data_IF_374676342852
#
_entry.id   IF_374676342852
#
_cell.length_a   1.000
_cell.length_b   1.000
_cell.length_c   1.000
_cell.angle_alpha   90.00
_cell.angle_beta   90.00
_cell.angle_gamma   90.00
#
_symmetry.space_group_name_H-M   'P 1'
#
loop_
_entity.id
_entity.type
_entity.pdbx_description
1 polymer ?
#
# COMPACT_ATOMS: atom_id res chain seq x y z
N UNK A 1 38.54 0.09 2.83
CA UNK A 1 37.25 0.68 2.87
C UNK A 1 36.88 0.70 4.27
N UNK A 2 36.51 -0.20 5.26
CA UNK A 2 36.47 0.24 6.69
C UNK A 2 36.80 1.44 6.92
N UNK A 3 37.97 1.80 6.55
CA UNK A 3 38.13 3.08 7.68
C UNK A 3 37.82 4.35 6.99
N UNK A 4 37.16 4.42 5.35
CA UNK A 4 36.56 5.38 5.15
C UNK A 4 34.97 5.34 5.48
N UNK A 5 34.16 3.97 5.72
CA UNK A 5 33.06 3.92 6.22
C UNK A 5 32.86 4.24 7.47
N UNK A 6 33.99 3.76 8.52
CA UNK A 6 34.24 4.46 9.97
C UNK A 6 34.42 5.76 9.84
N UNK A 7 35.67 6.60 9.02
CA UNK A 7 35.44 7.87 9.01
C UNK A 7 34.12 8.79 8.06
N UNK A 8 33.06 8.53 7.50
CA UNK A 8 32.32 8.75 6.99
C UNK A 8 30.80 8.80 8.21
N UNK A 9 31.30 7.49 9.20
CA UNK A 9 30.05 7.40 9.91
C UNK A 9 30.53 8.24 10.95
N UNK A 10 31.74 8.62 11.11
CA UNK A 10 32.06 9.51 12.68
C UNK A 10 32.40 10.62 12.48
N UNK A 11 32.40 10.67 11.12
CA UNK A 11 31.64 12.72 10.74
C UNK A 11 30.33 13.14 10.67
N UNK A 12 29.27 12.31 10.51
CA UNK A 12 27.64 12.76 10.33
C UNK A 12 27.35 12.13 12.00
N UNK A 13 28.02 11.62 12.75
CA UNK A 13 27.59 11.03 14.08
C UNK A 13 28.38 11.63 15.24
N UNK A 14 29.68 12.54 14.57
CA UNK A 14 31.21 13.10 15.97
C UNK A 14 30.73 13.26 17.14
N UNK A 15 29.12 13.35 17.81
CA UNK A 15 28.50 13.63 19.57
C UNK A 15 27.81 12.42 19.92
N UNK A 16 28.00 11.42 19.23
CA UNK A 16 26.85 10.32 19.92
C UNK A 16 27.59 8.92 19.87
N UNK A 17 29.18 8.79 19.55
CA UNK A 17 29.52 7.57 19.35
C UNK A 17 29.98 6.80 20.97
N UNK A 18 29.95 7.95 22.05
CA UNK A 18 30.23 6.99 23.52
C UNK A 18 28.96 6.28 23.60
N UNK A 19 27.72 6.47 23.41
CA UNK A 19 26.45 5.47 23.67
C UNK A 19 26.18 4.52 22.94
N UNK A 20 25.99 4.41 21.74
CA UNK A 20 25.62 2.94 20.72
C UNK A 20 26.02 1.70 20.71
N UNK A 21 25.73 0.76 21.45
CA UNK A 21 25.90 -0.54 21.33
C UNK A 21 25.85 -2.19 20.30
N UNK A 22 25.01 -1.44 19.35
CA UNK A 22 24.92 -2.30 17.99
C UNK A 22 25.15 -1.48 16.51
N UNK A 23 25.80 -1.14 15.53
CA UNK A 23 25.81 -0.89 14.67
C UNK A 23 25.24 -1.45 13.55
N UNK A 24 24.30 -2.20 13.31
CA UNK A 24 23.25 -3.02 13.02
C UNK A 24 21.97 -2.37 13.39
N UNK A 25 21.58 -1.66 14.96
CA UNK A 25 20.61 -1.40 14.77
C UNK A 25 20.42 0.02 14.23
N UNK A 26 21.73 1.09 14.49
CA UNK A 26 21.55 2.30 13.78
C UNK A 26 21.25 1.84 12.16
N UNK A 27 21.73 1.01 11.46
CA UNK A 27 21.72 1.40 10.05
C UNK A 27 19.96 0.65 9.85
N UNK A 28 19.32 0.13 10.51
CA UNK A 28 18.21 -0.38 10.46
C UNK A 28 17.39 0.55 11.02
N UNK A 29 17.35 1.81 11.87
CA UNK A 29 17.15 2.18 12.42
C UNK A 29 16.87 3.50 11.08
N UNK A 30 18.32 4.23 10.59
CA UNK A 30 18.66 5.10 9.28
C UNK A 30 17.46 4.62 8.66
N UNK A 31 17.47 3.25 8.00
CA UNK A 31 16.69 2.89 7.34
C UNK A 31 15.41 3.36 7.04
N UNK A 32 14.87 3.10 8.20
CA UNK A 32 13.29 3.20 8.93
C UNK A 32 12.72 4.40 8.89
N UNK A 33 13.90 5.08 8.97
CA UNK A 33 13.43 6.66 9.33
C UNK A 33 13.49 7.03 8.04
N UNK A 34 14.48 6.96 6.95
CA UNK A 34 14.12 7.25 5.44
C UNK A 34 12.91 6.47 4.52
N UNK A 35 12.40 5.70 4.77
CA UNK A 35 10.95 4.90 4.44
C UNK A 35 10.03 5.54 5.13
N UNK A 36 10.18 5.83 6.05
CA UNK A 36 8.74 7.17 6.78
C UNK A 36 8.76 8.34 6.35
N UNK A 37 10.05 8.71 6.18
CA UNK A 37 9.92 10.58 5.37
C UNK A 37 9.00 10.60 3.72
N UNK A 38 9.09 8.91 2.86
CA UNK A 38 8.60 8.52 1.62
C UNK A 38 7.17 9.30 1.62
N UNK A 39 6.18 8.91 2.55
CA UNK A 39 4.54 9.22 2.40
C UNK A 39 4.92 10.71 2.83
N UNK A 40 5.63 11.52 3.52
CA UNK A 40 5.83 12.91 4.01
C UNK A 40 5.92 13.50 2.58
N UNK A 41 6.40 13.16 1.43
CA UNK A 41 7.46 13.27 0.40
C UNK A 41 6.51 13.26 -0.52
N UNK A 42 5.71 12.52 -0.52
CA UNK A 42 4.52 12.18 -1.49
C UNK A 42 3.60 13.01 -1.52
N UNK A 43 3.43 13.43 0.00
CA UNK A 43 1.52 13.94 0.64
C UNK A 43 2.25 15.57 0.12
N UNK A 44 3.72 16.40 0.11
CA UNK A 44 4.15 17.31 -0.53
C UNK A 44 4.33 17.25 -1.85
N UNK A 45 4.60 16.84 -3.18
CA UNK A 45 4.39 16.41 -4.27
C UNK A 45 3.24 16.52 -4.57
N UNK A 46 2.32 15.79 -4.06
CA UNK A 46 0.67 15.66 -4.24
C UNK A 46 0.04 17.13 -3.89
N UNK A 47 0.86 18.28 -3.07
CA UNK A 47 0.04 19.42 -2.82
C UNK A 47 0.68 20.16 -3.88
N UNK A 48 1.82 20.25 -4.56
CA UNK A 48 2.66 20.96 -5.59
C UNK A 48 1.39 20.70 -6.68
N UNK A 49 1.09 19.47 -7.17
CA UNK A 49 0.37 18.53 -8.21
C UNK A 49 -1.03 19.35 -8.36
N UNK A 50 -1.69 19.42 -7.00
CA UNK A 50 -2.48 19.56 -7.01
C UNK A 50 -3.29 21.40 -7.04
N UNK A 51 -2.07 22.14 -6.74
CA UNK A 51 -2.00 23.61 -6.96
C UNK A 51 -1.54 24.40 -8.70
N UNK A 52 -0.56 22.94 -9.10
CA UNK A 52 -0.31 23.15 -10.83
C UNK A 52 -2.05 22.94 -11.27
N UNK A 53 -2.83 21.62 -10.82
CA UNK A 53 -4.33 21.34 -11.41
C UNK A 53 -5.24 22.46 -10.76
N UNK A 54 -4.67 22.89 -10.24
CA UNK A 54 -6.06 23.93 -9.53
C UNK A 54 -5.79 25.30 -10.82
N UNK A 55 -4.64 25.85 -11.35
CA UNK A 55 -4.21 26.65 -12.04
C UNK A 55 -4.56 26.49 -13.14
N UNK A 56 -4.44 24.92 -13.71
CA UNK A 56 -5.28 24.39 -14.63
C UNK A 56 -6.39 24.94 -15.29
N UNK A 57 -7.79 24.87 -13.93
CA UNK A 57 -8.84 24.51 -14.06
C UNK A 57 -8.68 25.98 -14.15
N UNK A 58 -8.29 26.72 -13.54
CA UNK A 58 -8.62 28.54 -13.60
C UNK A 58 -7.85 29.19 -15.40
N UNK A 59 -7.38 28.69 -15.40
CA UNK A 59 -7.01 28.97 -17.18
C UNK A 59 -8.05 28.47 -18.11
N UNK A 60 -8.75 27.59 -17.87
CA UNK A 60 -9.32 27.07 -18.79
C UNK A 60 -10.91 27.95 -18.06
N UNK A 61 -11.04 27.94 -17.00
CA UNK A 61 -12.29 28.71 -16.76
C UNK A 61 -12.20 30.36 -17.83
N UNK A 62 -11.00 31.29 -17.30
CA UNK A 62 -10.75 32.59 -18.25
C UNK A 62 -11.16 32.33 -19.40
N UNK A 63 -10.67 30.89 -20.27
CA UNK A 63 -10.57 31.17 -21.27
C UNK A 63 -12.20 30.91 -22.18
N UNK A 64 -12.74 30.23 -21.30
CA UNK A 64 -14.20 30.19 -21.67
C UNK A 64 -14.85 31.62 -21.18
N UNK A 65 -14.56 31.90 -20.10
CA UNK A 65 -15.53 33.48 -20.16
C UNK A 65 -15.02 34.24 -20.74
N UNK A 66 -13.73 34.55 -21.64
CA UNK A 66 -13.38 35.22 -22.69
C UNK A 66 -14.30 35.02 -23.64
N UNK A 67 -14.47 33.68 -24.39
CA UNK A 67 -15.15 33.27 -25.57
C UNK A 67 -16.68 33.95 -24.92
N UNK A 68 -17.47 33.84 -23.85
CA UNK A 68 -18.35 34.41 -23.80
C UNK A 68 -18.50 35.59 -23.75
N UNK A 69 -17.72 36.06 -23.13
CA UNK A 69 -17.52 37.99 -23.24
C UNK A 69 -17.58 38.48 -24.62
N UNK A 70 -16.51 37.71 -25.42
CA UNK A 70 -16.71 37.91 -26.54
C UNK A 70 -18.03 38.12 -27.66
N UNK A 71 -18.54 36.56 -27.55
CA UNK A 71 -20.03 36.31 -27.92
C UNK A 71 -20.98 37.96 -27.48
N UNK A 72 -20.94 37.94 -26.29
CA UNK A 72 -21.81 39.16 -25.86
C UNK A 72 -21.26 40.42 -26.34
N UNK A 73 -19.89 40.88 -26.61
CA UNK A 73 -19.86 42.06 -27.20
C UNK A 73 -20.08 42.23 -28.70
N UNK A 74 -20.20 41.35 -29.32
CA UNK A 74 -20.47 40.83 -30.71
C UNK A 74 -22.36 41.02 -30.56
N UNK A 75 -22.81 40.78 -29.73
CA UNK A 75 -24.30 40.73 -29.41
C UNK A 75 -24.86 42.34 -29.58
N UNK A 76 -24.07 43.10 -28.54
CA UNK A 76 -24.71 44.39 -27.95
C UNK A 76 -23.95 45.21 -29.48
N UNK A 77 -22.99 45.05 -29.89
CA UNK A 77 -22.97 45.92 -30.71
C UNK A 77 -23.93 45.40 -32.45
N UNK A 78 -24.15 44.31 -32.42
CA UNK A 78 -25.40 44.26 -33.46
C UNK A 78 -26.71 44.66 -32.91
N UNK A 79 -27.21 44.91 -31.64
CA UNK A 79 -27.94 45.48 -31.25
C UNK A 79 -27.51 47.32 -30.83
N UNK A 80 -27.05 47.57 -31.49
CA UNK A 80 -26.79 49.30 -31.26
C UNK A 80 -26.61 49.43 -29.96
N UNK A 81 -26.44 48.74 -29.26
CA UNK A 81 -25.91 48.91 -27.82
C UNK A 81 -24.67 49.22 -27.27
N UNK A 82 -24.21 49.94 -27.82
CA UNK A 82 -22.71 50.87 -27.43
C UNK A 82 -22.10 50.86 -25.81
N UNK A 83 -23.25 51.54 -25.01
CA UNK A 83 -23.34 51.11 -23.65
C UNK A 83 -22.71 49.73 -23.29
N UNK A 84 -23.64 49.01 -23.71
CA UNK A 84 -23.16 47.34 -22.76
C UNK A 84 -22.14 47.12 -23.85
N UNK A 85 -21.89 47.00 -24.82
CA UNK A 85 -20.14 46.92 -25.78
C UNK A 85 -19.49 47.34 -24.73
N UNK A 86 -19.26 48.70 -24.68
CA UNK A 86 -17.94 49.16 -23.53
C UNK A 86 -18.04 48.62 -22.37
N UNK A 87 -18.60 48.16 -21.93
CA UNK A 87 -18.91 47.28 -20.36
C UNK A 87 -18.44 45.97 -20.20
N UNK A 88 -18.75 45.29 -21.59
CA UNK A 88 -18.57 44.01 -21.73
C UNK A 88 -16.83 44.05 -22.36
N UNK A 89 -16.51 44.57 -23.45
CA UNK A 89 -15.35 44.61 -23.34
C UNK A 89 -14.22 45.01 -22.54
N UNK A 90 -14.40 46.00 -21.84
CA UNK A 90 -13.45 46.21 -20.40
C UNK A 90 -13.61 44.90 -19.38
N UNK A 91 -14.81 44.30 -18.92
CA UNK A 91 -14.38 43.13 -18.49
C UNK A 91 -13.82 42.17 -19.24
N UNK A 92 -14.10 41.47 -20.52
CA UNK A 92 -13.16 40.82 -21.28
C UNK A 92 -11.80 41.59 -21.42
N UNK A 93 -11.19 42.72 -21.54
CA UNK A 93 -9.54 43.31 -21.02
C UNK A 93 -9.40 42.61 -19.68
N UNK A 94 -9.84 42.57 -18.49
CA UNK A 94 -9.95 42.31 -17.27
C UNK A 94 -9.54 40.38 -17.14
N UNK A 95 -10.24 40.14 -18.19
CA UNK A 95 -10.25 39.03 -17.88
C UNK A 95 -9.28 38.02 -19.03
N UNK A 96 -9.08 38.87 -19.91
CA UNK A 96 -7.62 38.51 -20.67
C UNK A 96 -6.22 38.78 -19.89
N UNK A 97 -6.25 39.81 -19.48
CA UNK A 97 -5.14 39.98 -17.79
C UNK A 97 -4.96 38.77 -17.49
N UNK A 98 -6.35 38.69 -16.41
CA UNK A 98 -6.14 37.53 -15.24
C UNK A 98 -5.70 36.47 -16.19
N UNK A 99 -6.21 35.88 -17.10
CA UNK A 99 -5.67 34.69 -17.83
C UNK A 99 -4.30 34.58 -18.32
N UNK A 100 -3.67 36.08 -18.90
CA UNK A 100 -2.00 35.92 -18.87
C UNK A 100 -1.42 35.67 -17.67
N UNK A 101 -1.88 36.29 -16.57
CA UNK A 101 -1.02 36.38 -15.40
C UNK A 101 -1.22 34.37 -14.63
N UNK A 102 -2.25 33.73 -14.73
CA UNK A 102 -2.73 32.56 -14.32
C UNK A 102 -1.86 31.67 -15.45
N UNK A 103 -1.37 31.82 -16.56
CA UNK A 103 -0.68 31.50 -17.45
C UNK A 103 0.35 30.98 -17.16
N UNK A 104 1.06 32.64 -16.33
CA UNK A 104 2.59 32.63 -15.95
C UNK A 104 2.42 31.84 -14.70
N UNK A 105 1.84 32.01 -14.01
CA UNK A 105 1.76 31.43 -12.62
C UNK A 105 1.60 29.54 -13.20
N UNK A 106 0.62 28.92 -13.63
CA UNK A 106 0.82 27.68 -14.00
C UNK A 106 2.09 27.52 -14.67
N UNK A 107 2.79 27.90 -15.57
CA UNK A 107 3.99 27.54 -16.05
C UNK A 107 4.99 27.15 -14.91
N UNK A 108 5.08 27.96 -14.08
CA UNK A 108 5.63 27.99 -12.80
C UNK A 108 5.67 26.87 -12.08
N UNK A 109 4.17 26.72 -12.04
CA UNK A 109 3.59 25.59 -10.88
C UNK A 109 3.87 24.06 -12.02
N UNK A 110 4.21 24.08 -12.89
CA UNK A 110 4.51 22.75 -13.72
C UNK A 110 5.74 22.87 -13.68
N UNK A 111 6.77 23.53 -13.75
CA UNK A 111 8.31 23.38 -13.59
C UNK A 111 8.72 23.37 -12.06
N UNK A 112 7.54 23.68 -11.16
CA UNK A 112 8.12 23.01 -9.58
C UNK A 112 7.32 21.66 -9.69
N UNK A 113 5.95 21.21 -10.21
CA UNK A 113 5.62 19.79 -9.78
C UNK A 113 6.75 18.86 -10.37
N UNK A 114 7.09 19.29 -11.95
CA UNK A 114 8.01 18.04 -12.40
C UNK A 114 9.52 18.13 -11.72
N UNK A 115 9.96 19.61 -11.19
CA UNK A 115 11.11 19.12 -10.12
C UNK A 115 10.72 18.00 -8.76
N UNK A 116 9.45 18.80 -8.61
CA UNK A 116 9.04 17.54 -7.18
C UNK A 116 9.21 16.20 -7.52
N UNK A 117 8.73 15.75 -8.43
CA UNK A 117 8.06 14.19 -8.75
C UNK A 117 9.69 13.80 -9.13
N UNK A 118 10.51 14.42 -9.50
CA UNK A 118 11.95 13.84 -9.71
C UNK A 118 12.56 13.97 -8.55
N UNK A 119 12.66 14.95 -7.55
CA UNK A 119 13.21 14.94 -6.89
C UNK A 119 12.56 13.61 -5.64
N UNK A 120 11.04 13.07 -5.67
CA UNK A 120 10.61 12.05 -5.13
C UNK A 120 11.00 10.65 -5.88
N UNK A 121 11.14 10.40 -6.91
CA UNK A 121 11.58 9.36 -7.72
C UNK A 121 13.61 8.99 -6.89
N UNK A 122 14.14 10.04 -7.20
CA UNK A 122 15.65 9.77 -6.85
C UNK A 122 16.03 9.70 -5.30
N UNK A 123 14.68 10.32 -4.08
CA UNK A 123 14.71 10.24 -2.87
C UNK A 123 14.48 8.50 -3.07
N UNK A 124 13.27 7.93 -3.63
CA UNK A 124 12.46 6.45 -3.32
C UNK A 124 13.89 5.69 -4.19
N UNK A 125 14.77 5.69 -4.84
CA UNK A 125 15.58 5.16 -5.68
C UNK A 125 17.26 5.28 -4.46
N UNK A 126 16.91 6.14 -3.94
CA UNK A 126 17.95 6.48 -2.75
C UNK A 126 17.85 5.79 -1.51
N UNK A 127 16.63 5.64 -1.47
CA UNK A 127 15.96 4.95 0.19
C UNK A 127 16.12 3.41 -0.32
N UNK A 128 16.15 2.72 -1.60
CA UNK A 128 16.15 1.52 -2.41
C UNK A 128 17.59 1.02 -2.23
N UNK A 129 18.52 2.06 -2.55
CA UNK A 129 19.96 1.42 -2.42
C UNK A 129 20.44 1.32 -1.32
N UNK A 130 19.99 2.72 -0.29
CA UNK A 130 21.03 2.40 1.31
C UNK A 130 20.08 1.62 1.83
N UNK A 131 18.52 0.73 1.52
CA UNK A 131 18.51 -0.32 2.09
C UNK A 131 19.20 -1.48 1.47
N UNK A 132 19.60 -2.01 0.66
CA UNK A 132 20.67 -2.45 -0.17
C UNK A 132 21.83 -3.18 0.70
N UNK A 133 22.65 -1.73 0.69
CA UNK A 133 23.65 -1.44 1.28
C UNK A 133 23.63 -1.59 2.59
N UNK A 134 22.46 -1.61 3.35
CA UNK A 134 22.44 -1.61 5.03
C UNK A 134 22.39 -3.21 4.76
N UNK A 135 21.76 -3.79 4.06
CA UNK A 135 21.31 -5.64 4.02
C UNK A 135 22.34 -6.17 4.18
N UNK A 136 23.39 -5.67 2.49
CA UNK A 136 24.91 -6.24 2.82
C UNK A 136 25.53 -5.81 4.49
N UNK A 137 25.79 -4.95 4.73
CA UNK A 137 26.83 -4.51 5.53
C UNK A 137 26.00 -5.53 7.17
N UNK A 138 24.93 -5.84 7.11
CA UNK A 138 24.15 -6.27 8.25
C UNK A 138 24.52 -7.85 7.77
N UNK A 139 24.32 -8.08 6.97
CA UNK A 139 24.99 -9.41 6.74
C UNK A 139 26.35 -9.92 7.14
N UNK A 140 27.38 -9.08 6.19
CA UNK A 140 28.98 -8.96 6.56
C UNK A 140 29.06 -8.76 8.39
N UNK A 141 28.40 -8.21 8.45
CA UNK A 141 28.78 -8.11 10.53
C UNK A 141 27.86 -9.60 10.90
N UNK A 142 27.09 -10.03 10.52
CA UNK A 142 26.65 -11.34 11.15
C UNK A 142 27.91 -12.01 11.17
N UNK A 143 28.19 -12.39 9.43
CA UNK A 143 29.07 -13.24 9.13
C UNK A 143 30.51 -13.56 10.31
N UNK A 144 30.33 -12.09 9.99
CA UNK A 144 32.32 -11.73 10.95
C UNK A 144 32.08 -11.80 12.70
N UNK A 145 31.22 -11.96 12.90
CA UNK A 145 30.33 -12.13 14.72
C UNK A 145 30.77 -13.92 14.59
N UNK A 146 30.01 -14.39 13.92
CA UNK A 146 30.05 -16.34 13.94
C UNK A 146 31.41 -16.25 13.81
N UNK A 147 32.26 -16.15 12.62
CA UNK A 147 33.63 -15.70 12.79
C UNK A 147 34.68 -15.76 14.06
N UNK A 148 34.16 -14.71 14.91
CA UNK A 148 34.84 -14.17 15.76
C UNK A 148 34.88 -14.92 17.15
N UNK A 149 33.13 -15.54 17.35
CA UNK A 149 32.78 -16.44 18.11
C UNK A 149 33.27 -17.81 17.85
N UNK A 150 33.59 -18.36 16.32
CA UNK A 150 34.04 -19.61 16.10
C UNK A 150 35.98 -19.34 16.81
N UNK A 151 36.28 -17.92 16.78
CA UNK A 151 37.79 -18.26 16.79
C UNK A 151 37.92 -17.93 18.40
N UNK A 152 37.37 -17.38 18.88
CA UNK A 152 37.20 -17.22 20.59
C UNK A 152 37.11 -19.19 20.83
N UNK A 153 36.43 -19.35 20.75
CA UNK A 153 35.95 -20.63 20.99
C UNK A 153 36.92 -21.67 21.06
N UNK A 154 37.64 -21.63 19.43
CA UNK A 154 39.18 -22.27 19.19
C UNK A 154 39.98 -21.61 20.34
N UNK A 155 40.29 -20.46 20.44
CA UNK A 155 41.31 -20.31 21.27
C UNK A 155 40.82 -20.38 22.73
N UNK A 156 40.16 -20.20 23.48
CA UNK A 156 39.24 -21.11 24.30
C UNK A 156 39.79 -22.28 24.80
N UNK A 157 39.75 -23.11 23.19
CA UNK A 157 40.08 -24.74 23.55
C UNK A 157 42.08 -24.74 23.57
N UNK A 158 43.01 -23.66 22.69
CA UNK A 158 44.08 -23.91 23.11
C UNK A 158 45.08 -23.96 24.17
N UNK A 159 44.11 -23.56 24.83
CA UNK A 159 44.46 -22.90 26.78
C UNK A 159 44.05 -23.97 27.82
N UNK A 160 43.44 -25.19 27.29
CA UNK A 160 43.72 -26.20 28.00
C UNK A 160 44.37 -27.44 27.32
N UNK A 161 45.07 -28.33 28.08
CA UNK A 161 46.44 -29.17 27.77
C UNK A 161 45.01 -30.56 27.96
N UNK A 162 43.95 -30.50 26.50
CA UNK A 162 43.25 -32.47 26.98
C UNK A 162 43.01 -32.22 25.13
N UNK A 163 43.81 -33.26 24.68
CA UNK A 163 43.25 -33.97 23.28
C UNK A 163 41.78 -34.61 23.35
N UNK A 164 41.13 -34.70 24.15
CA UNK A 164 39.96 -35.36 24.16
C UNK A 164 39.13 -34.82 24.23
N UNK A 165 39.14 -33.43 24.69
CA UNK A 165 38.23 -32.37 24.31
C UNK A 165 37.91 -31.94 22.56
N UNK A 166 38.60 -31.91 21.99
CA UNK A 166 38.88 -31.63 20.68
C UNK A 166 37.34 -32.95 19.88
N UNK A 167 37.92 -34.15 20.28
CA UNK A 167 37.45 -35.34 19.32
C UNK A 167 35.61 -35.06 20.17
N UNK A 168 35.40 -34.92 21.17
CA UNK A 168 34.33 -34.82 21.34
C UNK A 168 33.44 -33.46 21.26
N UNK A 169 33.86 -32.23 21.08
CA UNK A 169 33.66 -31.21 20.73
C UNK A 169 33.80 -31.18 18.90
N UNK A 170 34.23 -31.70 18.31
CA UNK A 170 34.45 -32.08 16.80
C UNK A 170 32.97 -32.44 17.15
N UNK A 171 32.40 -33.49 17.80
CA UNK A 171 31.32 -34.93 17.61
C UNK A 171 29.82 -33.82 18.02
N UNK A 172 30.11 -32.76 19.04
CA UNK A 172 29.40 -31.76 19.00
C UNK A 172 29.30 -30.98 17.92
N UNK A 173 29.62 -30.31 17.30
CA UNK A 173 29.70 -29.35 16.51
C UNK A 173 29.00 -30.00 14.91
N UNK A 174 29.54 -31.72 14.98
CA UNK A 174 29.24 -32.16 13.94
C UNK A 174 27.47 -32.11 14.39
N UNK A 175 27.24 -33.00 14.90
CA UNK A 175 25.62 -33.25 15.71
C UNK A 175 24.90 -31.46 15.39
N UNK A 176 25.64 -30.49 15.90
CA UNK A 176 24.50 -29.37 16.01
C UNK A 176 24.50 -28.79 14.30
N UNK A 177 25.75 -29.40 13.15
CA UNK A 177 25.10 -29.01 11.88
C UNK A 177 24.78 -29.59 11.23
N UNK A 178 24.99 -31.32 11.57
CA UNK A 178 23.80 -32.12 11.53
C UNK A 178 21.97 -31.86 11.32
N UNK A 179 22.13 -31.32 12.91
CA UNK A 179 20.78 -30.99 13.45
C UNK A 179 20.51 -29.34 12.95
N UNK A 180 21.00 -28.46 12.37
CA UNK A 180 20.85 -27.52 11.62
C UNK A 180 20.28 -27.44 9.84
N UNK A 181 21.22 -28.30 9.50
CA UNK A 181 20.89 -28.71 8.19
C UNK A 181 19.54 -29.87 8.27
N UNK A 182 19.37 -30.66 8.94
CA UNK A 182 18.11 -31.30 8.98
C UNK A 182 17.03 -30.66 9.63
N UNK A 183 17.26 -29.58 10.19
CA UNK A 183 16.51 -28.27 10.55
C UNK A 183 15.86 -27.50 9.47
N UNK A 184 17.11 -27.59 8.53
CA UNK A 184 16.55 -26.81 6.99
C UNK A 184 15.77 -27.35 5.87
N UNK A 185 16.12 -29.07 6.20
CA UNK A 185 15.76 -29.94 5.07
C UNK A 185 14.20 -30.14 5.58
N UNK A 186 14.12 -29.91 6.89
CA UNK A 186 12.41 -30.04 7.59
C UNK A 186 11.45 -28.75 7.28
N UNK A 187 12.22 -27.52 7.23
CA UNK A 187 11.58 -26.63 6.64
C UNK A 187 11.57 -26.61 5.32
N UNK A 188 12.44 -27.04 4.78
CA UNK A 188 11.99 -27.62 2.82
C UNK A 188 11.11 -28.62 2.69
N UNK A 189 11.30 -29.83 3.69
CA UNK A 189 10.19 -30.32 3.32
C UNK A 189 9.01 -29.85 3.96
N UNK A 190 8.95 -29.16 5.04
CA UNK A 190 7.27 -28.73 5.05
C UNK A 190 6.97 -27.55 4.44
N UNK A 191 7.61 -26.73 3.72
CA UNK A 191 7.23 -26.27 2.61
C UNK A 191 6.85 -26.85 1.52
N UNK A 192 7.38 -27.82 1.22
CA UNK A 192 7.04 -28.98 -0.20
C UNK A 192 5.94 -29.37 0.10
N UNK A 193 5.07 -29.92 1.43
CA UNK A 193 4.56 -30.79 1.69
C UNK A 193 3.15 -29.98 1.96
N UNK A 194 3.50 -28.88 2.00
CA UNK A 194 2.30 -27.33 2.41
C UNK A 194 2.14 -26.86 1.28
N UNK A 195 2.81 -26.84 -0.07
CA UNK A 195 2.76 -26.10 -1.55
C UNK A 195 1.93 -28.07 -2.01
N UNK A 196 2.68 -29.02 -1.33
CA UNK A 196 1.86 -30.49 -2.78
C UNK A 196 0.04 -30.40 -1.65
N UNK A 197 0.07 -29.93 -0.36
CA UNK A 197 -0.98 -30.28 0.41
C UNK A 197 -2.44 -29.06 -0.62
N UNK A 198 -1.50 -27.86 -0.59
CA UNK A 198 -2.32 -26.81 -1.28
C UNK A 198 -2.90 -27.08 -2.62
N UNK A 199 -1.73 -27.54 -3.51
CA UNK A 199 -2.17 -28.25 -4.55
C UNK A 199 -3.47 -29.41 -4.70
N UNK A 200 -3.47 -29.70 -3.40
CA UNK A 200 -4.32 -31.21 -3.68
C UNK A 200 -5.54 -30.11 -3.45
N UNK A 201 -5.74 -29.68 -2.27
CA UNK A 201 -7.00 -29.12 -1.80
C UNK A 201 -7.42 -28.12 -3.12
N UNK A 202 -6.63 -27.57 -4.13
CA UNK A 202 -6.99 -26.60 -5.30
C UNK A 202 -7.59 -27.86 -6.15
N UNK A 203 -7.25 -28.85 -6.23
CA UNK A 203 -7.72 -30.46 -7.06
C UNK A 203 -9.03 -31.04 -6.35
N UNK A 204 -8.82 -31.26 -5.51
CA UNK A 204 -10.36 -31.62 -4.84
C UNK A 204 -11.29 -30.20 -5.19
N UNK A 205 -11.14 -28.82 -4.65
CA UNK A 205 -12.23 -27.59 -4.84
C UNK A 205 -12.16 -27.54 -6.50
N UNK A 206 -11.74 -28.02 -7.42
CA UNK A 206 -11.60 -28.36 -8.38
C UNK A 206 -12.25 -29.32 -9.19
N UNK A 207 -12.55 -30.69 -8.59
CA UNK A 207 -13.17 -31.69 -8.90
C UNK A 207 -14.44 -31.93 -8.09
N UNK A 208 -14.61 -30.97 -7.41
CA UNK A 208 -16.22 -30.47 -6.73
C UNK A 208 -16.94 -29.85 -7.12
N UNK A 209 -16.12 -28.58 -8.14
CA UNK A 209 -16.99 -28.12 -9.16
C UNK A 209 -17.48 -28.62 -10.32
N UNK A 210 -16.29 -29.60 -10.95
CA UNK A 210 -16.95 -29.92 -11.96
C UNK A 210 -17.62 -31.45 -11.69
N UNK A 211 -17.60 -31.95 -10.42
CA UNK A 211 -18.68 -32.65 -10.41
C UNK A 211 -19.98 -32.18 -9.49
N UNK A 212 -20.21 -31.35 -9.35
CA UNK A 212 -21.39 -30.28 -9.45
C UNK A 212 -21.84 -29.49 -10.54
N UNK A 213 -20.87 -28.95 -11.73
CA UNK A 213 -21.61 -28.80 -12.75
C UNK A 213 -21.80 -30.46 -13.61
N UNK A 214 -21.54 -31.26 -13.34
CA UNK A 214 -21.98 -32.81 -13.91
C UNK A 214 -23.26 -33.29 -13.41
N UNK A 215 -23.13 -32.98 -12.39
CA UNK A 215 -24.94 -33.32 -11.38
C UNK A 215 -25.71 -32.44 -11.50
N UNK A 216 -25.39 -30.81 -12.33
CA UNK A 216 -26.20 -30.38 -12.73
C UNK A 216 -26.61 -30.35 -14.16
N UNK A 217 -26.23 -30.56 -14.91
CA UNK A 217 -26.27 -31.06 -15.87
C UNK A 217 -26.85 -32.65 -16.27
N UNK A 218 -27.20 -33.69 -15.17
CA UNK A 218 -27.68 -35.04 -14.81
C UNK A 218 -28.88 -34.71 -14.27
N UNK A 219 -29.36 -33.84 -13.48
CA UNK A 219 -30.75 -33.36 -13.29
C UNK A 219 -30.40 -33.95 -11.71
N UNK A 220 -29.31 -34.46 -11.13
CA UNK A 220 -29.68 -35.30 -9.64
C UNK A 220 -28.88 -34.53 -8.92
N UNK A 221 -28.90 -33.14 -8.43
CA UNK A 221 -28.83 -32.38 -7.62
C UNK A 221 -30.05 -32.57 -6.26
N UNK A 222 -29.72 -33.38 -4.94
CA UNK A 222 -30.87 -33.10 -3.75
C UNK A 222 -30.91 -31.52 -3.83
N UNK A 223 -32.52 -31.37 -3.43
CA UNK A 223 -32.97 -30.51 -2.74
C UNK A 223 -32.95 -30.57 -1.48
N UNK A 224 -32.35 -29.73 -1.00
CA UNK A 224 -32.81 -29.90 1.15
C UNK A 224 -33.76 -29.21 0.85
N UNK A 225 -34.70 -29.17 1.44
CA UNK A 225 -36.34 -28.71 1.79
C UNK A 225 -35.97 -27.88 2.74
N UNK A 226 -36.67 -26.60 3.04
CA UNK A 226 -36.81 -25.66 4.07
C UNK A 226 -38.23 -25.89 4.62
N UNK A 227 -38.73 -26.52 5.73
CA UNK A 227 -40.03 -26.78 6.14
C UNK A 227 -40.97 -25.58 5.99
N UNK A 228 -42.02 -25.18 5.76
CA UNK A 228 -43.12 -24.72 5.71
C UNK A 228 -44.13 -26.01 6.17
N UNK A 229 -44.69 -25.69 7.48
CA UNK A 229 -45.93 -26.71 7.86
C UNK A 229 -46.87 -26.18 7.60
N UNK A 230 -47.48 -26.89 6.76
CA UNK A 230 -49.15 -27.06 6.36
C UNK A 230 -50.08 -27.80 7.87
N UNK A 231 -51.04 -27.42 8.04
CA UNK A 231 -51.99 -28.28 7.96
C UNK A 231 -53.38 -28.20 6.78
N UNK A 232 -53.86 -29.40 6.41
CA UNK A 232 -54.87 -29.54 5.25
C UNK A 232 -55.81 -30.34 6.53
N UNK A 233 -57.14 -29.94 5.99
CA UNK A 233 -58.42 -30.65 5.60
C UNK A 233 -60.12 -30.68 6.17
N UNK A 234 -60.48 -30.38 5.60
CA UNK A 234 -61.65 -29.84 4.98
C UNK A 234 -62.42 -31.81 5.64
N UNK A 235 -63.77 -31.14 6.06
CA UNK A 235 -64.06 -32.26 6.79
C UNK A 235 -65.51 -31.81 7.18
N UNK A 236 -66.53 -32.36 7.02
CA UNK A 236 -68.05 -31.35 6.90
C UNK A 236 -68.93 -31.21 8.14
N UNK A 237 -69.50 -30.46 8.18
CA UNK A 237 -70.99 -30.71 8.59
C UNK A 237 -71.19 -29.81 9.86
N UNK A 238 -72.79 -29.28 9.37
CA UNK A 238 -73.26 -27.84 10.37
C UNK A 238 -72.90 -27.32 10.71
N UNK A 239 -73.28 -26.13 11.29
CA UNK A 239 -75.06 -25.54 10.84
C UNK A 239 -75.39 -24.22 12.06
N UNK A 240 -76.38 -23.18 11.14
CA UNK A 240 -76.90 -21.90 11.87
C UNK A 240 -76.15 -21.01 12.09
N UNK A 241 -76.89 -19.87 11.56
CA UNK A 241 -76.93 -18.73 12.61
C UNK A 241 -76.76 -17.84 13.25
N UNK A 242 -76.08 -15.86 12.87
CA UNK A 242 -76.67 -15.07 12.90
C UNK A 242 -76.11 -13.80 13.48
N UNK A 243 -76.73 -12.97 12.93
CA UNK A 243 -76.97 -11.51 12.75
C UNK A 243 -75.80 -10.49 13.00
N UNK A 244 -75.28 -9.42 12.25
CA UNK A 244 -75.40 -8.53 12.18
C UNK A 244 -74.39 -7.81 13.41
N UNK A 245 -74.40 -6.55 13.53
CA UNK A 245 -73.77 -5.60 12.44
C UNK A 245 -72.67 -4.42 13.00
N UNK A 246 -71.77 -3.95 12.19
CA UNK A 246 -71.76 -2.44 12.17
C UNK A 246 -71.08 -1.33 13.16
N UNK A 247 -69.95 -0.88 12.66
CA UNK A 247 -69.85 0.70 12.79
C UNK A 247 -69.33 1.41 14.42
N UNK A 248 -68.42 2.55 14.26
CA UNK A 248 -68.47 3.20 14.50
C UNK A 248 -66.52 4.00 15.10
N UNK A 249 -65.86 4.79 13.81
CA UNK A 249 -66.21 6.17 14.14
C UNK A 249 -65.38 6.98 15.57
N UNK A 250 -64.25 7.80 15.19
CA UNK A 250 -63.99 9.04 16.19
C UNK A 250 -62.73 8.93 16.83
N UNK A 251 -61.73 9.65 16.74
CA UNK A 251 -61.56 11.32 17.14
C UNK A 251 -60.88 11.65 18.43
N UNK A 252 -59.90 13.08 18.40
CA UNK A 252 -59.53 13.46 19.35
C UNK A 252 -58.15 12.86 19.74
N UNK A 253 -56.88 13.30 19.93
CA UNK A 253 -56.68 14.87 20.10
C UNK A 253 -55.10 15.01 19.79
#
# INVERSE_FOLDING_TARGET
MWSRLKRLFRSIFGGMIERAEDPELILQQVIRDMREKVPQMQANVTQVMATEKLLQKEVAMYEREIVDLDAKVKAAIKQGRDDFARTYITALQEKQTALERSKTQLESAHVAAEQAKKFLENYILQVKKKTSEAQQLVNEARAAKMQEQLSQTMASFQVGDDAGSFQDMRDKIQRRSAAAEARMELATGGVESQIQDIERESLNIQVEDTLAAYKRQLGLGAEKAESIPAPPMVGAESGEKSLGPAEKSKALE
#
